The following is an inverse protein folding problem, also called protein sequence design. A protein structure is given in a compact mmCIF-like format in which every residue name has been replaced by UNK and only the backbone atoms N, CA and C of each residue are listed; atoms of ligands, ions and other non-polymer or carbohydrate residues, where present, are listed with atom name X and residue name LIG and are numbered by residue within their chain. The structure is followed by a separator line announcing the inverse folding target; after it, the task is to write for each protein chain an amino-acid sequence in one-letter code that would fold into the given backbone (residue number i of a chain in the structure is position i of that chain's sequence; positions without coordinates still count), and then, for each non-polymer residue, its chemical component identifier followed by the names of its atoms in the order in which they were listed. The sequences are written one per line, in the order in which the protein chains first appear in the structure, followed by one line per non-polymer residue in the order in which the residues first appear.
data_IF_815457308430
#
_entry.id   IF_815457308430
#
_cell.length_a   1.000
_cell.length_b   1.000
_cell.length_c   1.000
_cell.angle_alpha   90.00
_cell.angle_beta   90.00
_cell.angle_gamma   90.00
#
_symmetry.space_group_name_H-M   'P 1'
#
loop_
_entity.id
_entity.type
_entity.pdbx_description
1 polymer ?
#
# COMPACT_ATOMS: atom_id res chain seq x y z
N UNK A 1 24.58 -23.12 -0.77
CA UNK A 1 24.01 -22.36 -1.11
C UNK A 1 23.82 -20.88 0.08
N UNK A 2 24.13 -19.59 0.09
CA UNK A 2 24.08 -18.88 1.33
C UNK A 2 22.53 -18.51 1.63
N UNK A 3 22.74 -19.02 3.31
CA UNK A 3 21.12 -19.26 3.73
C UNK A 3 20.69 -18.04 4.08
N UNK A 4 21.17 -16.42 3.83
CA UNK A 4 20.82 -15.14 3.93
C UNK A 4 20.12 -15.46 2.46
N UNK A 5 20.26 -15.91 1.24
CA UNK A 5 20.09 -15.91 -0.03
C UNK A 5 18.39 -16.50 -0.26
N UNK A 6 18.22 -17.75 0.32
CA UNK A 6 17.48 -18.75 0.88
C UNK A 6 16.50 -17.70 1.63
N UNK A 7 16.85 -17.05 2.76
CA UNK A 7 15.93 -15.99 3.53
C UNK A 7 15.41 -14.91 2.88
N UNK A 8 15.59 -14.41 1.88
CA UNK A 8 15.15 -13.17 1.11
C UNK A 8 13.69 -13.75 0.43
N UNK A 9 14.39 -15.06 -0.24
CA UNK A 9 13.62 -15.51 -1.51
C UNK A 9 12.61 -16.06 -0.29
N UNK A 10 12.38 -16.83 0.38
CA UNK A 10 11.42 -17.05 1.05
C UNK A 10 10.70 -15.91 1.73
N UNK A 11 10.62 -15.10 1.94
CA UNK A 11 10.44 -13.40 2.91
C UNK A 11 9.71 -13.75 1.09
N UNK A 12 10.04 -12.80 0.17
CA UNK A 12 9.78 -12.81 -0.84
C UNK A 12 8.44 -13.82 -1.17
N UNK A 13 8.81 -14.72 -1.24
CA UNK A 13 7.18 -15.82 -2.03
C UNK A 13 6.60 -15.77 -1.05
N UNK A 14 6.23 -15.55 0.45
CA UNK A 14 5.31 -15.41 1.75
C UNK A 14 4.98 -13.91 1.09
N UNK A 15 5.09 -12.86 0.96
CA UNK A 15 4.84 -11.51 0.77
C UNK A 15 3.85 -11.41 -0.81
N UNK A 16 4.56 -11.80 -1.72
CA UNK A 16 4.01 -12.73 -3.17
C UNK A 16 2.60 -13.58 -3.15
N UNK A 17 2.59 -14.21 -2.29
CA UNK A 17 1.78 -15.39 -1.96
C UNK A 17 1.82 -16.71 -3.46
N UNK A 18 2.90 -15.92 -4.23
CA UNK A 18 3.34 -16.92 -5.23
C UNK A 18 4.27 -17.61 -4.94
N UNK A 19 4.36 -18.78 -5.48
CA UNK A 19 5.23 -20.08 -5.30
C UNK A 19 6.20 -19.77 -6.38
N UNK A 20 5.90 -19.53 -7.72
CA UNK A 20 6.93 -18.91 -8.65
C UNK A 20 7.00 -18.12 -9.58
N UNK A 21 6.76 -16.66 -9.03
CA UNK A 21 6.74 -15.76 -10.14
C UNK A 21 7.17 -14.25 -9.84
N UNK A 22 8.09 -14.49 -8.81
CA UNK A 22 8.98 -13.13 -7.71
C UNK A 22 9.54 -12.14 -9.53
N UNK A 23 8.93 -11.21 -9.62
CA UNK A 23 9.60 -10.40 -10.18
C UNK A 23 11.13 -9.95 -10.16
N UNK A 24 12.11 -10.68 -10.23
CA UNK A 24 12.94 -10.56 -10.25
C UNK A 24 14.22 -9.00 -10.77
N UNK A 25 13.38 -9.36 -11.97
CA UNK A 25 14.33 -8.28 -12.58
C UNK A 25 13.38 -6.82 -12.45
N UNK A 26 12.80 -6.89 -11.95
CA UNK A 26 12.07 -5.54 -11.21
C UNK A 26 12.53 -5.29 -9.99
N UNK A 27 12.51 -6.40 -9.34
CA UNK A 27 13.52 -5.77 -7.91
C UNK A 27 14.77 -5.74 -7.71
N UNK A 28 15.44 -6.16 -8.81
CA UNK A 28 16.96 -5.83 -9.32
C UNK A 28 16.87 -4.10 -9.74
N UNK A 29 15.60 -3.63 -10.03
CA UNK A 29 16.13 -2.53 -10.81
C UNK A 29 16.17 -2.52 -12.37
N UNK A 30 16.62 -4.30 -12.78
CA UNK A 30 16.41 -4.11 -14.45
C UNK A 30 15.71 -3.98 -15.42
N UNK A 31 14.24 -3.59 -15.08
CA UNK A 31 12.98 -2.71 -15.86
C UNK A 31 13.13 -1.54 -16.35
N UNK A 32 12.53 -1.25 -17.46
CA UNK A 32 12.60 0.01 -17.68
C UNK A 32 11.59 0.84 -17.41
N UNK A 33 10.42 0.53 -16.42
CA UNK A 33 9.10 0.75 -15.68
C UNK A 33 9.42 0.89 -14.56
N UNK A 34 9.60 1.92 -13.45
CA UNK A 34 9.84 2.22 -12.22
C UNK A 34 8.64 1.91 -11.63
N UNK A 35 8.53 1.32 -10.54
CA UNK A 35 7.81 0.77 -9.37
C UNK A 35 7.38 2.35 -8.75
N UNK A 36 6.33 2.29 -8.30
CA UNK A 36 5.85 3.29 -7.08
C UNK A 36 6.78 3.01 -5.99
N UNK A 37 7.39 4.34 -5.76
CA UNK A 37 8.41 3.96 -4.55
C UNK A 37 7.65 4.88 -3.37
N UNK A 38 7.66 4.36 -2.87
CA UNK A 38 7.01 4.88 -1.27
C UNK A 38 7.46 4.86 0.34
N UNK A 39 8.58 4.55 0.04
CA UNK A 39 9.75 4.19 1.73
C UNK A 39 11.08 4.20 0.92
N UNK A 40 12.07 4.72 1.70
CA UNK A 40 13.44 4.24 1.19
C UNK A 40 14.11 3.81 2.56
N UNK A 41 15.00 2.59 2.25
CA UNK A 41 15.80 1.79 3.71
C UNK A 41 16.78 1.65 3.21
N UNK A 42 17.70 1.34 4.38
CA UNK A 42 18.80 0.19 4.53
C UNK A 42 18.41 -1.19 4.64
N UNK A 43 20.09 -1.65 3.80
CA UNK A 43 19.75 -3.46 4.07
C UNK A 43 19.23 -3.77 5.16
N UNK A 44 20.01 -3.11 6.64
CA UNK A 44 19.97 -3.66 7.86
C UNK A 44 18.49 -2.99 8.34
N UNK A 45 17.93 -1.87 8.46
CA UNK A 45 16.69 -1.27 8.59
C UNK A 45 15.38 -1.99 7.65
N UNK A 46 15.64 -2.67 6.98
CA UNK A 46 14.84 -3.71 6.27
C UNK A 46 14.77 -4.64 7.25
N UNK A 47 16.34 -5.15 7.36
CA UNK A 47 16.11 -6.76 8.06
C UNK A 47 15.52 -6.63 9.31
N UNK A 48 16.06 -5.27 10.12
CA UNK A 48 15.57 -5.05 11.53
C UNK A 48 13.85 -5.18 11.61
N UNK A 49 13.15 -4.27 10.14
CA UNK A 49 11.71 -4.24 9.76
C UNK A 49 11.07 -5.37 9.65
N UNK A 50 11.30 -6.48 8.92
CA UNK A 50 11.49 -7.47 8.69
C UNK A 50 11.35 -8.42 10.12
N UNK A 51 12.00 -8.28 10.70
CA UNK A 51 12.40 -8.95 12.13
C UNK A 51 10.93 -8.94 13.50
N UNK A 52 11.26 -7.45 12.83
CA UNK A 52 10.00 -6.61 14.17
C UNK A 52 8.49 -6.86 14.04
N UNK A 53 8.62 -7.67 13.18
CA UNK A 53 6.91 -7.66 12.26
C UNK A 53 6.74 -9.03 11.99
N UNK A 54 7.39 -9.60 12.25
CA UNK A 54 7.99 -11.85 12.08
C UNK A 54 6.43 -12.38 12.30
N UNK A 55 6.05 -11.92 13.21
CA UNK A 55 4.80 -12.70 14.14
C UNK A 55 3.47 -12.37 13.67
N UNK A 56 3.20 -11.97 12.34
CA UNK A 56 1.88 -11.03 11.40
C UNK A 56 1.76 -11.47 10.31
N UNK A 57 2.27 -12.32 9.46
CA UNK A 57 2.32 -12.95 8.05
C UNK A 57 1.63 -14.07 8.59
N UNK A 58 0.39 -14.04 7.24
CA UNK A 58 -0.67 -14.56 7.34
C UNK A 58 -0.08 -16.63 6.91
N UNK A 59 -0.48 -17.32 7.49
CA UNK A 59 -0.08 -18.65 6.92
C UNK A 59 -0.74 -18.69 6.06
N UNK A 60 0.00 -19.65 4.80
CA UNK A 60 1.19 -20.19 5.31
C UNK A 60 2.29 -19.68 5.22
N UNK A 61 3.23 -19.01 6.17
CA UNK A 61 4.53 -18.36 5.84
C UNK A 61 5.53 -19.38 6.38
N UNK A 62 6.72 -19.37 5.68
CA UNK A 62 7.65 -19.98 6.16
C UNK A 62 8.84 -19.36 7.14
N UNK A 63 9.19 -17.77 6.64
CA UNK A 63 9.95 -17.12 7.21
C UNK A 63 10.05 -16.87 9.20
N UNK A 64 9.05 -17.23 9.97
CA UNK A 64 8.91 -17.73 11.08
C UNK A 64 9.66 -18.80 11.53
N UNK A 65 9.89 -20.05 11.03
CA UNK A 65 10.12 -21.24 11.05
C UNK A 65 12.38 -21.33 10.69
N UNK A 66 12.18 -20.31 9.94
CA UNK A 66 13.70 -20.13 9.18
C UNK A 66 14.12 -19.25 10.22
N UNK A 67 13.42 -18.18 10.74
CA UNK A 67 14.31 -17.37 11.84
C UNK A 67 14.96 -18.44 13.04
N UNK A 68 13.68 -19.44 13.66
CA UNK A 68 14.38 -20.24 14.33
C UNK A 68 14.94 -21.10 13.66
N UNK A 69 15.22 -21.85 12.72
CA UNK A 69 16.38 -22.45 12.50
C UNK A 69 17.72 -21.87 12.61
N UNK A 70 17.60 -20.56 11.96
CA UNK A 70 19.14 -20.18 11.71
C UNK A 70 19.27 -19.48 13.08
N UNK A 71 18.43 -18.91 14.26
CA UNK A 71 19.22 -19.36 15.60
C UNK A 71 19.50 -20.46 16.42
N UNK A 72 18.62 -21.65 15.91
CA UNK A 72 19.19 -22.75 16.32
C UNK A 72 20.36 -23.52 15.56
N UNK A 73 20.99 -22.58 14.61
CA UNK A 73 22.44 -22.90 14.11
C UNK A 73 23.62 -21.28 15.09
N UNK A 74 22.89 -20.99 15.75
CA UNK A 74 24.21 -20.19 16.30
C UNK A 74 24.24 -19.05 15.36
N UNK A 75 23.37 -18.23 14.40
CA UNK A 75 23.65 -17.46 13.28
C UNK A 75 23.00 -16.30 14.23
N UNK A 76 23.47 -14.93 13.89
CA UNK A 76 22.46 -14.03 13.88
C UNK A 76 21.76 -13.41 12.51
N UNK A 77 20.55 -13.36 12.75
CA UNK A 77 19.42 -13.72 11.71
C UNK A 77 19.50 -12.21 10.97
N UNK A 78 19.55 -11.00 11.62
CA UNK A 78 19.94 -9.82 10.99
C UNK A 78 21.00 -9.94 9.73
N UNK A 79 22.07 -10.28 10.25
CA UNK A 79 23.65 -10.76 9.74
C UNK A 79 22.94 -11.47 8.60
N UNK A 80 22.38 -12.28 8.46
CA UNK A 80 22.12 -13.22 7.47
C UNK A 80 21.34 -12.38 6.83
N UNK A 81 20.58 -11.89 6.81
CA UNK A 81 19.27 -10.95 5.66
C UNK A 81 20.03 -10.20 5.28
N UNK A 82 20.89 -9.36 6.20
CA UNK A 82 21.26 -8.35 5.66
C UNK A 82 22.78 -8.93 4.42
N UNK A 83 23.23 -10.09 4.61
CA UNK A 83 24.07 -10.99 3.51
C UNK A 83 23.53 -11.68 2.19
N UNK A 84 22.03 -11.55 2.73
CA UNK A 84 21.19 -11.88 1.56
C UNK A 84 20.76 -10.78 0.65
N UNK A 85 20.52 -10.27 1.36
CA UNK A 85 20.09 -8.70 0.18
C UNK A 85 21.00 -8.48 -0.31
N UNK A 86 22.28 -8.55 -0.07
CA UNK A 86 22.97 -7.39 -0.66
C UNK A 86 23.81 -8.78 -1.63
N UNK A 87 23.61 -9.96 -1.18
CA UNK A 87 23.82 -11.18 -2.45
C UNK A 87 23.06 -11.12 -3.72
N UNK A 88 21.81 -10.62 -3.06
CA UNK A 88 20.34 -11.07 -3.88
C UNK A 88 20.69 -9.29 -4.66
N UNK A 89 21.22 -8.54 -4.68
CA UNK A 89 21.29 -6.90 -5.36
C UNK A 89 20.08 -6.19 -5.18
N UNK A 90 19.44 -7.00 -4.55
CA UNK A 90 17.79 -6.10 -4.81
C UNK A 90 17.78 -4.26 -4.38
N UNK A 91 17.17 -3.73 -5.43
CA UNK A 91 17.33 -2.38 -5.54
C UNK A 91 15.98 -1.87 -4.87
N UNK A 92 14.79 -2.74 -5.12
CA UNK A 92 13.60 -2.49 -4.78
C UNK A 92 13.13 -3.47 -3.81
N UNK A 93 12.47 -3.82 -2.91
CA UNK A 93 11.47 -4.13 -2.15
C UNK A 93 9.96 -3.98 -1.85
N UNK A 94 8.84 -5.26 -1.84
CA UNK A 94 8.05 -4.84 -1.51
C UNK A 94 7.24 -3.59 -0.52
N UNK A 95 6.87 -2.70 -0.41
CA UNK A 95 6.27 -1.75 0.61
C UNK A 95 5.21 -2.72 1.59
N UNK A 96 5.40 -3.05 2.48
CA UNK A 96 4.33 -4.20 3.34
C UNK A 96 4.12 -3.05 4.45
N UNK A 97 2.78 -2.76 4.35
CA UNK A 97 2.02 -2.42 5.46
C UNK A 97 1.43 -3.87 6.54
N UNK A 98 1.39 -2.93 7.84
CA UNK A 98 1.16 -3.73 9.07
C UNK A 98 0.40 -3.22 9.67
N UNK A 99 -1.57 -3.78 9.66
CA UNK A 99 -2.57 -3.50 9.85
C UNK A 99 -2.82 -4.55 11.31
N UNK A 100 -3.58 -3.83 12.37
CA UNK A 100 -3.83 -4.59 13.51
C UNK A 100 -4.98 -4.98 13.03
N UNK A 101 -6.35 -6.11 12.95
CA UNK A 101 -7.64 -6.33 12.39
C UNK A 101 -7.86 -6.84 13.60
N UNK A 102 -9.39 -6.72 14.68
CA UNK A 102 -9.59 -7.03 15.71
C UNK A 102 -8.60 -7.87 16.37
N UNK A 103 -7.23 -7.68 17.00
CA UNK A 103 -6.31 -7.89 17.55
C UNK A 103 -5.11 -8.59 16.84
N UNK A 104 -5.94 -8.93 15.76
CA UNK A 104 -4.73 -10.00 14.96
C UNK A 104 -4.04 -8.95 13.94
N UNK A 105 -2.28 -8.94 13.94
CA UNK A 105 -1.92 -8.28 13.07
C UNK A 105 -1.41 -8.90 11.86
N UNK A 106 -1.95 -7.94 10.91
CA UNK A 106 -1.61 -8.53 9.37
C UNK A 106 -0.71 -7.90 8.63
N UNK A 107 0.24 -8.63 7.25
CA UNK A 107 0.54 -8.05 6.16
C UNK A 107 -0.09 -8.13 5.44
N UNK A 108 0.08 -6.87 4.69
CA UNK A 108 -1.00 -6.37 3.62
C UNK A 108 0.35 -5.63 2.38
N UNK A 109 0.95 -6.22 1.44
CA UNK A 109 1.18 -5.30 0.48
C UNK A 109 0.25 -4.34 -0.72
N UNK A 110 0.16 -3.41 -0.62
CA UNK A 110 -0.81 -2.83 -1.46
C UNK A 110 -0.12 -2.12 -2.34
N UNK A 111 -0.83 -1.74 -3.75
CA UNK A 111 -0.91 -0.77 -4.57
C UNK A 111 0.33 -0.82 -5.25
N UNK A 112 1.13 -2.17 -5.61
CA UNK A 112 2.36 -2.63 -6.27
C UNK A 112 3.39 -1.16 -5.53
N UNK A 113 3.25 -0.79 -3.96
CA UNK A 113 4.18 -0.16 -4.19
C UNK A 113 5.67 -0.45 -3.25
N UNK A 114 6.59 -0.05 -3.34
CA UNK A 114 8.12 -0.42 -3.70
C UNK A 114 8.80 0.55 -2.66
N UNK A 115 9.72 -0.29 -1.22
CA UNK A 115 10.32 0.65 -0.98
C UNK A 115 12.00 0.38 -1.80
N UNK A 116 12.84 1.67 -1.73
CA UNK A 116 13.92 1.68 -2.69
C UNK A 116 14.88 0.95 -1.24
N UNK A 117 15.72 0.44 -1.57
CA UNK A 117 16.78 -0.56 -0.75
C UNK A 117 17.67 0.44 -1.29
N UNK A 118 18.75 -0.07 -0.26
CA UNK A 118 20.28 0.53 -0.43
C UNK A 118 21.27 -0.30 0.40
N UNK A 119 22.30 -0.65 0.19
CA UNK A 119 23.38 -1.03 1.39
C UNK A 119 23.80 0.03 2.50
N UNK A 120 24.00 -0.30 3.29
CA UNK A 120 24.52 0.45 4.61
C UNK A 120 25.92 0.89 4.29
N UNK A 121 26.48 2.28 4.69
CA UNK A 121 27.50 3.12 4.47
C UNK A 121 27.58 3.42 3.03
N UNK A 122 26.30 3.07 2.00
CA UNK A 122 26.47 4.52 0.66
C UNK A 122 26.33 5.62 1.32
N UNK A 123 26.16 6.54 0.01
CA UNK A 123 25.75 7.70 0.43
C UNK A 123 24.50 8.06 0.19
N UNK A 124 23.24 8.62 0.94
CA UNK A 124 21.98 8.76 0.24
C UNK A 124 21.83 9.82 -1.17
N UNK A 125 21.54 8.76 -2.11
CA UNK A 125 20.88 9.63 -3.41
C UNK A 125 19.63 10.47 -2.94
N UNK A 126 20.03 11.10 -4.30
CA UNK A 126 18.85 12.47 -4.32
C UNK A 126 16.78 11.59 -4.54
N UNK A 127 17.48 10.50 -4.73
CA UNK A 127 15.72 9.89 -4.84
C UNK A 127 15.65 9.13 -3.57
N UNK A 128 16.29 8.98 -2.43
CA UNK A 128 16.25 8.58 -1.61
C UNK A 128 15.71 9.58 -0.52
N UNK A 129 16.88 10.63 -0.67
CA UNK A 129 16.02 12.30 0.30
C UNK A 129 15.13 11.96 0.08
N UNK A 130 14.58 12.59 -1.53
CA UNK A 130 13.25 12.81 -2.07
C UNK A 130 12.13 11.88 -1.88
N UNK A 131 12.21 10.69 -1.47
CA UNK A 131 11.11 10.05 -0.78
C UNK A 131 11.03 9.94 0.43
N UNK A 132 11.92 10.71 1.75
CA UNK A 132 11.63 10.81 3.12
C UNK A 132 11.16 12.34 3.30
N UNK A 133 11.71 13.27 2.05
CA UNK A 133 11.24 14.85 1.90
C UNK A 133 9.64 14.53 1.65
N UNK A 134 9.27 13.82 0.68
CA UNK A 134 7.81 14.17 -0.17
C UNK A 134 6.60 13.97 1.28
N UNK A 135 6.51 13.32 2.16
CA UNK A 135 5.66 13.94 3.04
C UNK A 135 5.56 15.24 3.81
N UNK A 136 6.96 15.45 4.07
CA UNK A 136 7.17 16.26 5.28
C UNK A 136 6.90 18.15 3.89
N UNK A 137 7.45 17.57 3.02
CA UNK A 137 7.07 18.60 1.78
C UNK A 137 5.72 18.75 1.24
N UNK A 138 4.81 17.50 1.88
CA UNK A 138 2.97 17.74 1.65
C UNK A 138 2.32 18.24 2.93
N UNK A 139 3.15 18.50 4.11
CA UNK A 139 2.89 18.39 5.78
C UNK A 139 3.04 19.98 4.80
N UNK A 140 3.98 20.55 5.26
CA UNK A 140 4.41 22.00 4.43
C UNK A 140 3.81 23.13 3.93
N UNK A 141 3.13 21.87 2.81
CA UNK A 141 2.07 22.66 1.92
C UNK A 141 1.19 23.15 2.48
N UNK A 142 0.37 21.92 3.00
CA UNK A 142 -0.44 22.43 4.10
C UNK A 142 -0.92 22.97 5.52
N UNK A 143 0.16 23.14 5.77
CA UNK A 143 0.55 23.88 7.27
C UNK A 143 0.87 25.45 6.87
N UNK A 144 1.27 25.25 5.87
CA UNK A 144 1.55 27.22 5.00
C UNK A 144 -0.19 27.43 4.32
N UNK A 145 -0.61 26.33 4.38
CA UNK A 145 -2.05 26.43 3.65
C UNK A 145 -1.39 27.36 2.14
N UNK A 146 -0.56 26.42 1.29
CA UNK A 146 -0.50 26.93 0.04
C UNK A 146 -1.19 26.05 -1.00
N UNK A 147 -1.47 25.02 -0.88
CA UNK A 147 -2.68 23.92 -1.58
C UNK A 147 -3.49 23.15 -0.69
N UNK A 148 -4.73 22.98 -1.15
CA UNK A 148 -5.57 22.17 -0.78
C UNK A 148 -5.49 20.71 -0.65
N UNK A 149 -5.58 19.92 0.13
CA UNK A 149 -5.46 18.44 0.75
C UNK A 149 -5.43 17.74 -1.01
N UNK A 150 -6.53 17.99 -1.25
CA UNK A 150 -7.02 17.45 -2.63
C UNK A 150 -6.22 17.28 -3.78
N UNK A 151 -5.44 18.53 -3.85
CA UNK A 151 -4.35 18.48 -5.23
C UNK A 151 -3.13 17.91 -4.60
N UNK A 152 -2.95 17.32 -3.18
CA UNK A 152 -1.71 16.81 -3.01
C UNK A 152 -1.89 15.48 -2.68
N UNK A 153 -3.05 14.94 -2.71
CA UNK A 153 -3.38 12.74 -2.65
C UNK A 153 -2.90 11.94 -3.72
N UNK A 154 -2.77 12.57 -5.23
CA UNK A 154 -1.84 12.21 -6.48
C UNK A 154 0.08 12.34 -5.91
N UNK A 155 0.51 13.57 -4.84
CA UNK A 155 1.95 13.60 -4.86
C UNK A 155 2.08 12.79 -3.72
N UNK A 156 1.07 12.93 -2.75
CA UNK A 156 1.63 11.34 -1.65
C UNK A 156 1.22 10.37 -2.15
N UNK A 157 0.86 9.83 -3.11
CA UNK A 157 0.57 8.48 -2.96
C UNK A 157 1.92 8.14 -4.54
N UNK A 158 2.22 9.37 -5.14
CA UNK A 158 2.95 8.70 -6.49
C UNK A 158 4.17 9.12 -6.06
N UNK A 159 4.26 10.51 -5.21
CA UNK A 159 5.59 11.02 -4.99
C UNK A 159 5.63 12.27 -6.02
N UNK A 160 6.53 13.45 -5.41
CA UNK A 160 6.73 14.34 -6.40
C UNK A 160 8.30 14.42 -7.42
N UNK A 161 8.08 13.91 -8.22
CA UNK A 161 8.81 13.57 -9.28
C UNK A 161 10.04 14.69 -9.31
N UNK A 162 9.88 15.87 -9.44
CA UNK A 162 10.44 16.90 -9.29
C UNK A 162 11.54 17.50 -7.84
N UNK A 163 11.73 16.38 -6.82
CA UNK A 163 12.06 16.11 -5.62
C UNK A 163 13.47 15.78 -6.33
N UNK A 164 13.89 14.65 -6.27
CA UNK A 164 15.15 14.10 -6.76
C UNK A 164 15.93 15.03 -7.66
N UNK A 165 15.38 15.58 -8.94
CA UNK A 165 16.11 16.90 -9.37
C UNK A 165 16.37 18.21 -8.62
N UNK A 166 15.44 18.38 -8.18
CA UNK A 166 16.01 19.56 -7.39
C UNK A 166 16.26 19.59 -6.36
N UNK A 167 16.63 18.36 -5.60
CA UNK A 167 17.35 18.02 -4.48
C UNK A 167 19.11 18.23 -4.87
N UNK A 168 19.04 17.58 -6.29
CA UNK A 168 20.26 17.03 -7.09
C UNK A 168 21.11 18.49 -6.97
N UNK A 169 20.39 19.84 -7.15
CA UNK A 169 20.96 20.89 -7.82
C UNK A 169 20.98 21.87 -6.85
N UNK A 170 20.21 21.82 -5.71
CA UNK A 170 20.27 22.57 -4.54
C UNK A 170 21.73 22.90 -4.17
N UNK A 171 22.50 23.92 -3.99
CA UNK A 171 23.72 24.43 -3.96
C UNK A 171 23.79 24.20 -2.32
N UNK A 172 25.18 23.70 -2.08
CA UNK A 172 26.18 23.35 -0.44
C UNK A 172 26.02 24.31 -0.08
N UNK A 173 25.60 25.76 -0.48
CA UNK A 173 26.05 26.87 0.63
C UNK A 173 24.75 27.05 1.39
N UNK A 174 23.17 26.40 1.02
CA UNK A 174 22.11 26.58 1.70
C UNK A 174 21.99 25.73 2.65
N UNK A 175 22.76 25.96 3.62
CA UNK A 175 23.55 24.35 4.79
C UNK A 175 22.33 24.60 5.59
N UNK A 176 21.42 25.98 5.68
CA UNK A 176 20.43 25.45 6.91
C UNK A 176 19.58 24.47 6.29
N UNK A 177 18.84 23.55 7.21
CA UNK A 177 17.64 23.00 6.50
C UNK A 177 16.34 23.58 6.33
N UNK A 178 16.01 24.04 7.06
CA UNK A 178 14.74 25.09 7.37
C UNK A 178 14.65 25.94 6.16
N UNK A 179 15.91 26.26 5.63
CA UNK A 179 16.12 27.03 4.37
C UNK A 179 15.88 26.56 2.99
N UNK A 180 16.47 25.50 3.07
CA UNK A 180 16.25 24.21 1.94
C UNK A 180 15.07 24.02 1.93
N UNK A 181 14.55 24.08 3.14
CA UNK A 181 12.84 23.13 3.03
C UNK A 181 12.01 24.52 2.36
N UNK A 182 12.62 25.68 2.62
CA UNK A 182 11.37 26.87 2.31
C UNK A 182 11.70 26.87 0.34
N UNK A 183 12.63 27.00 -0.06
CA UNK A 183 13.52 26.62 -1.60
C UNK A 183 12.28 25.25 -2.10
N UNK A 184 12.39 23.93 -1.43
CA UNK A 184 11.93 23.20 -1.96
C UNK A 184 10.42 23.24 -2.19
N UNK A 185 9.93 23.63 -1.02
CA UNK A 185 8.07 23.52 -0.98
C UNK A 185 8.05 24.82 -2.08
N UNK A 186 8.54 26.45 -2.02
CA UNK A 186 8.33 26.59 -3.37
C UNK A 186 8.68 26.42 -4.31
N UNK A 187 9.71 25.39 -5.19
CA UNK A 187 9.84 24.63 -6.57
C UNK A 187 8.96 23.86 -6.72
N UNK A 188 8.29 22.84 -5.50
CA UNK A 188 7.37 22.03 -5.44
C UNK A 188 6.00 22.52 -5.71
N UNK A 189 5.31 24.18 -5.30
CA UNK A 189 4.72 25.64 -5.58
C UNK A 189 4.56 25.55 -7.18
N UNK A 190 5.70 25.33 -8.04
CA UNK A 190 6.06 26.22 -9.21
C UNK A 190 5.53 24.89 -9.90
N UNK A 191 5.94 23.31 -10.18
CA UNK A 191 5.60 22.44 -10.09
C UNK A 191 3.88 21.95 -10.57
N UNK A 192 3.23 21.99 -8.92
CA UNK A 192 2.11 22.49 -9.01
C UNK A 192 0.82 22.90 -9.98
N UNK A 193 1.78 24.11 -9.69
CA UNK A 193 0.91 24.85 -10.97
C UNK A 193 1.57 24.77 -12.34
N UNK A 194 2.35 24.45 -12.83
CA UNK A 194 2.97 23.61 -14.43
C UNK A 194 1.80 22.26 -14.60
N UNK A 195 1.37 21.53 -13.22
CA UNK A 195 0.51 20.61 -13.73
C UNK A 195 -1.08 21.08 -13.11
N UNK A 196 -1.32 22.18 -13.89
CA UNK A 196 -2.70 22.51 -13.07
C UNK A 196 -3.14 22.26 -12.26
N UNK A 197 -2.30 22.20 -10.69
CA UNK A 197 -2.85 22.26 -9.30
C UNK A 197 -3.16 23.85 -8.60
N UNK A 198 -3.87 23.80 -7.49
CA UNK A 198 -4.15 25.21 -7.42
C UNK A 198 -2.97 25.77 -6.30
N UNK A 199 -2.64 27.02 -6.36
CA UNK A 199 -1.40 27.67 -5.17
C UNK A 199 -2.18 28.78 -4.94
N UNK A 200 -1.74 29.10 -3.78
CA UNK A 200 -2.43 30.44 -3.28
C UNK A 200 -1.24 30.98 -3.77
N UNK A 201 -1.53 31.96 -4.61
CA UNK A 201 -0.22 33.31 -4.73
C UNK A 201 -0.09 34.28 -3.87
N UNK A 202 -0.98 34.31 -3.40
CA UNK A 202 -0.35 36.01 -1.82
C UNK A 202 0.52 35.39 -1.45
N UNK A 203 0.58 34.09 -0.46
CA UNK A 203 1.08 33.20 0.34
C UNK A 203 2.58 32.81 -0.56
N UNK A 204 2.34 32.44 -1.47
CA UNK A 204 3.76 32.38 -2.48
C UNK A 204 4.67 33.16 -2.82
N UNK A 205 3.60 34.22 -2.82
CA UNK A 205 4.94 35.58 -2.94
C UNK A 205 5.28 35.80 -1.78
N UNK A 206 5.01 35.78 -0.54
CA UNK A 206 5.48 35.82 0.61
C UNK A 206 6.75 34.73 0.90
N UNK A 207 6.38 33.44 0.56
CA UNK A 207 7.75 32.55 0.45
C UNK A 207 8.21 33.07 -0.37
N UNK A 208 8.08 33.93 -1.30
CA UNK A 208 9.19 34.32 -2.59
C UNK A 208 9.94 35.17 -1.75
N UNK A 209 9.48 36.03 -1.64
CA UNK A 209 10.52 37.09 -0.58
C UNK A 209 11.25 36.74 0.56
N UNK A 210 11.26 35.42 1.30
CA UNK A 210 11.77 35.02 2.32
C UNK A 210 12.73 34.09 1.45
N UNK A 211 12.70 33.85 0.50
CA UNK A 211 13.93 32.82 -0.48
C UNK A 211 15.32 33.11 -0.04
N UNK A 212 16.22 32.08 0.83
CA UNK A 212 17.70 31.58 0.67
C UNK A 212 18.15 32.38 -0.37
N UNK A 213 17.61 32.19 -2.11
CA UNK A 213 18.32 31.83 -2.94
C UNK A 213 18.45 33.47 -3.87
N UNK A 214 19.05 33.90 -4.46
CA UNK A 214 18.94 35.45 -4.99
C UNK A 214 18.33 34.47 -6.75
N UNK A 215 17.30 35.08 -7.39
CA UNK A 215 16.53 34.77 -8.82
C UNK A 215 17.41 34.13 -9.76
N UNK A 216 18.33 34.97 -10.28
CA UNK A 216 20.09 34.88 -10.93
C UNK A 216 20.50 33.49 -10.96
N UNK A 217 20.61 33.36 -9.61
CA UNK A 217 21.69 31.97 -9.13
C UNK A 217 20.83 30.54 -9.02
N UNK A 218 19.38 30.93 -9.23
CA UNK A 218 18.40 29.67 -9.74
C UNK A 218 18.02 29.32 -11.11
N UNK A 219 18.20 30.79 -12.03
CA UNK A 219 18.68 30.26 -13.41
C UNK A 219 19.93 29.66 -13.57
N UNK A 220 20.85 29.85 -13.00
CA UNK A 220 22.30 29.37 -13.47
C UNK A 220 22.31 28.10 -13.08
N UNK A 221 21.71 27.42 -12.22
CA UNK A 221 21.60 26.22 -11.38
C UNK A 221 20.69 25.35 -12.24
N UNK A 222 20.24 25.83 -13.33
CA UNK A 222 19.03 25.10 -13.78
C UNK A 222 17.61 24.77 -13.30
N UNK A 223 17.60 25.21 -12.07
CA UNK A 223 15.99 25.36 -11.10
C UNK A 223 14.83 25.37 -12.13
N UNK A 224 15.30 26.67 -12.40
CA UNK A 224 14.30 27.70 -12.85
C UNK A 224 14.56 27.85 -14.63
N UNK A 225 13.36 27.96 -15.27
CA UNK A 225 13.86 28.17 -16.90
C UNK A 225 13.27 29.93 -16.72
N UNK A 226 13.45 30.14 -18.05
CA UNK A 226 13.91 31.89 -18.59
C UNK A 226 12.56 31.95 -19.01
N UNK A 227 11.87 31.21 -19.07
CA UNK A 227 10.22 31.20 -19.14
C UNK A 227 9.38 31.44 -18.29
N UNK A 228 8.25 32.45 -17.92
CA UNK A 228 7.41 32.89 -17.17
C UNK A 228 6.19 32.27 -17.38
N UNK A 229 5.19 31.86 -16.00
CA UNK A 229 4.09 31.08 -15.62
C UNK A 229 2.73 32.33 -16.38
N UNK A 230 2.87 32.85 -15.32
CA UNK A 230 2.05 34.04 -15.53
C UNK A 230 2.89 35.52 -14.59
N UNK A 231 2.09 36.96 -14.97
CA UNK A 231 1.94 37.56 -13.88
C UNK A 231 1.13 37.53 -12.92
N UNK A 232 1.74 37.12 -11.65
CA UNK A 232 0.49 36.67 -10.44
C UNK A 232 0.02 38.21 -10.27
N UNK A 233 1.29 39.30 -9.62
CA UNK A 233 0.85 40.50 -9.03
C UNK A 233 1.82 41.56 -9.83
N UNK A 234 1.21 42.71 -10.06
CA UNK A 234 1.92 44.03 -11.06
C UNK A 234 3.77 44.03 -10.89
N UNK A 235 3.91 42.91 -9.29
CA UNK A 235 5.35 43.24 -9.35
C UNK A 235 6.15 41.73 -8.70
N UNK A 236 5.58 41.23 -9.06
CA UNK A 236 6.36 39.80 -9.19
C UNK A 236 5.77 38.45 -9.94
N UNK A 237 7.20 38.12 -11.18
CA UNK A 237 6.90 37.24 -12.11
C UNK A 237 6.90 35.51 -11.46
N UNK A 238 6.00 34.71 -11.85
CA UNK A 238 6.60 33.41 -11.70
C UNK A 238 7.39 32.89 -12.76
N UNK A 239 8.31 31.67 -12.60
CA UNK A 239 8.92 31.45 -13.70
C UNK A 239 9.02 29.64 -13.49
N UNK A 240 8.55 29.27 -14.63
CA UNK A 240 8.66 27.36 -14.66
C UNK A 240 9.91 26.97 -14.16
N UNK A 241 9.81 25.73 -14.16
CA UNK A 241 11.08 24.77 -13.49
C UNK A 241 11.76 24.41 -14.93
N UNK A 242 12.80 24.50 -14.90
CA UNK A 242 13.97 24.10 -16.24
C UNK A 242 12.55 22.76 -16.69
N UNK A 243 13.16 22.77 -18.20
CA UNK A 243 12.84 22.13 -18.81
C UNK A 243 13.04 20.50 -18.76
N UNK A 244 14.49 20.05 -18.27
CA UNK A 244 14.80 18.99 -17.73
C UNK A 244 13.74 18.28 -16.49
N UNK A 245 13.80 19.37 -15.39
CA UNK A 245 13.28 18.89 -14.59
C UNK A 245 12.15 17.87 -14.95
N UNK A 246 11.43 17.03 -14.91
CA UNK A 246 10.18 16.26 -14.23
C UNK A 246 8.83 16.55 -13.47
N UNK A 247 8.10 17.19 -14.15
CA UNK A 247 7.22 17.70 -13.84
C UNK A 247 5.82 17.00 -13.77
N UNK A 248 5.56 15.69 -14.58
CA UNK A 248 4.50 15.08 -15.03
C UNK A 248 4.72 13.87 -14.19
N UNK A 249 3.79 13.59 -13.59
CA UNK A 249 3.81 12.25 -13.12
C UNK A 249 3.61 11.34 -14.01
N UNK A 250 3.96 10.04 -13.81
CA UNK A 250 3.91 8.80 -14.92
C UNK A 250 2.97 8.43 -15.34
N UNK A 251 2.69 8.57 -16.18
CA UNK A 251 1.64 7.38 -16.32
C UNK A 251 1.31 6.24 -16.28
N UNK A 252 0.53 5.64 -15.40
CA UNK A 252 0.33 4.48 -15.31
C UNK A 252 0.08 3.28 -16.02
N UNK A 253 0.28 3.11 -16.63
CA UNK A 253 0.28 1.81 -17.99
C UNK A 253 1.11 0.59 -17.50
N UNK A 254 0.51 0.05 -16.10
CA UNK A 254 1.17 -1.41 -15.76
C UNK A 254 0.69 -2.26 -16.48
N UNK A 255 1.66 -2.71 -17.17
CA UNK A 255 1.71 -3.76 -18.26
C UNK A 255 0.75 -5.63 -18.06
N UNK A 256 1.23 -5.63 -16.70
CA UNK A 256 1.03 -6.76 -15.36
C UNK A 256 -0.27 -6.69 -14.99
N UNK A 257 -1.31 -5.58 -14.65
CA UNK A 257 -2.64 -5.65 -14.86
C UNK A 257 -3.10 -6.08 -16.62
N UNK A 258 -3.15 -7.28 -16.48
CA UNK A 258 -3.92 -8.38 -17.28
C UNK A 258 -5.13 -7.82 -17.59
N UNK A 259 -5.98 -7.32 -18.44
CA UNK A 259 -6.65 -6.89 -19.05
C UNK A 259 -8.50 -7.37 -18.51
N UNK A 260 -8.27 -7.23 -17.08
CA UNK A 260 -9.93 -7.69 -16.67
C UNK A 260 -10.66 -6.50 -16.93
N UNK A 261 -11.97 -6.98 -17.95
CA UNK A 261 -12.75 -5.90 -18.02
C UNK A 261 -13.69 -5.28 -17.84
N UNK A 262 -13.95 -4.29 -17.87
CA UNK A 262 -14.58 -2.92 -17.59
C UNK A 262 -15.95 -3.37 -16.87
N UNK A 263 -16.37 -3.40 -15.52
CA UNK A 263 -17.38 -3.25 -15.06
C UNK A 263 -17.29 -4.11 -13.75
N UNK A 264 -16.84 -3.76 -13.15
CA UNK A 264 -18.05 -3.58 -11.35
C UNK A 264 -17.40 -2.85 -10.23
N UNK A 265 -18.29 -1.97 -10.61
CA UNK A 265 -17.99 -0.86 -9.20
C UNK A 265 -17.44 -1.28 -7.63
N UNK A 266 -16.77 -0.23 -7.31
CA UNK A 266 -16.65 -0.59 -5.70
C UNK A 266 -17.90 -1.22 -4.63
N UNK A 267 -18.19 -2.30 -4.18
CA UNK A 267 -18.72 -2.40 -3.42
C UNK A 267 -17.98 -3.69 -2.39
N UNK A 268 -17.81 -2.45 -1.08
CA UNK A 268 -17.46 -2.73 -0.19
C UNK A 268 -17.52 -4.50 0.11
N UNK A 269 -15.60 -5.09 0.50
CA UNK A 269 -15.98 -6.40 0.57
C UNK A 269 -16.24 -6.21 2.77
N UNK A 270 -17.39 -6.45 2.89
CA UNK A 270 -17.89 -6.79 3.89
C UNK A 270 -16.94 -8.06 4.54
N UNK A 271 -15.95 -7.93 5.92
CA UNK A 271 -15.57 -8.94 6.22
C UNK A 271 -16.07 -10.26 6.21
N UNK A 272 -15.57 -11.20 5.62
CA UNK A 272 -15.48 -12.35 6.20
C UNK A 272 -15.44 -13.00 7.81
N UNK A 273 -16.40 -12.92 8.40
CA UNK A 273 -16.39 -13.21 9.51
C UNK A 273 -16.11 -14.81 10.19
N UNK A 274 -15.19 -14.70 11.10
CA UNK A 274 -15.03 -16.03 11.24
C UNK A 274 -15.87 -16.58 12.51
N UNK A 275 -17.10 -16.11 12.15
CA UNK A 275 -18.00 -16.44 13.09
C UNK A 275 -18.33 -18.01 12.65
N UNK A 276 -17.79 -19.12 13.22
CA UNK A 276 -18.53 -20.82 13.37
C UNK A 276 -18.64 -20.20 14.93
N UNK A 277 -19.99 -20.12 15.32
CA UNK A 277 -20.98 -19.77 16.66
C UNK A 277 -20.37 -21.39 17.03
N UNK A 278 -20.04 -21.16 18.07
CA UNK A 278 -20.01 -22.48 19.28
C UNK A 278 -21.55 -22.84 19.40
N UNK A 279 -22.24 -21.75 19.29
CA UNK A 279 -23.59 -22.66 19.30
C UNK A 279 -24.55 -23.48 18.18
N UNK A 280 -23.94 -23.32 17.04
CA UNK A 280 -24.33 -24.07 15.93
C UNK A 280 -23.86 -25.41 16.09
N UNK A 281 -22.54 -25.83 16.68
CA UNK A 281 -21.60 -27.07 17.18
C UNK A 281 -22.30 -27.71 17.95
N UNK A 282 -23.57 -27.06 18.94
CA UNK A 282 -23.97 -27.35 19.95
C UNK A 282 -25.30 -27.36 19.61
N UNK A 283 -25.92 -26.93 18.80
CA UNK A 283 -27.17 -27.51 17.88
C UNK A 283 -27.79 -29.09 17.93
N UNK A 284 -26.75 -29.79 17.20
CA UNK A 284 -26.67 -31.12 16.79
C UNK A 284 -26.02 -32.31 17.56
N UNK A 285 -25.77 -31.81 18.60
CA UNK A 285 -24.94 -32.48 19.83
C UNK A 285 -26.29 -33.43 20.49
N UNK A 286 -27.56 -33.04 20.90
CA UNK A 286 -28.52 -33.83 21.78
C UNK A 286 -29.49 -33.96 20.57
N UNK A 287 -28.92 -35.16 19.94
CA UNK A 287 -29.82 -36.88 19.23
C UNK A 287 -29.43 -36.77 18.61
N UNK A 288 -29.07 -38.36 19.04
CA UNK A 288 -29.05 -39.59 18.00
C UNK A 288 -27.77 -39.95 17.45
N UNK A 289 -26.34 -40.86 18.32
CA UNK A 289 -25.65 -41.08 17.92
C UNK A 289 -25.93 -42.31 16.55
N UNK A 290 -25.69 -41.66 15.40
CA UNK A 290 -25.22 -42.55 14.29
C UNK A 290 -24.11 -41.10 13.04
N UNK A 291 -23.16 -41.58 13.24
CA UNK A 291 -21.99 -41.74 12.30
C UNK A 291 -21.42 -40.44 11.73
N UNK A 292 -20.42 -40.62 12.23
CA UNK A 292 -19.46 -39.30 11.59
C UNK A 292 -19.88 -38.89 9.64
N UNK A 293 -20.40 -37.52 9.90
CA UNK A 293 -20.65 -37.57 8.55
C UNK A 293 -20.47 -36.00 8.48
N UNK A 294 -19.39 -35.61 8.10
CA UNK A 294 -18.77 -34.11 7.91
C UNK A 294 -19.44 -32.79 8.34
N UNK A 295 -18.06 -32.13 8.87
CA UNK A 295 -18.08 -30.84 9.02
C UNK A 295 -17.96 -29.86 7.61
N UNK A 296 -18.88 -30.20 6.62
CA UNK A 296 -18.96 -29.64 5.33
C UNK A 296 -20.15 -29.20 5.07
N UNK A 297 -20.68 -28.63 5.52
CA UNK A 297 -22.15 -28.63 4.69
C UNK A 297 -22.26 -26.83 4.72
N UNK A 298 -21.67 -26.18 5.54
CA UNK A 298 -21.58 -24.48 5.38
C UNK A 298 -21.10 -24.01 4.06
N UNK A 299 -21.42 -23.28 3.31
CA UNK A 299 -20.84 -22.87 2.00
C UNK A 299 -19.52 -21.68 2.61
N UNK A 300 -18.56 -22.29 1.76
CA UNK A 300 -17.51 -20.99 1.90
C UNK A 300 -17.60 -20.09 1.77
N UNK A 301 -17.27 -18.87 2.87
CA UNK A 301 -17.86 -17.32 2.90
C UNK A 301 -16.96 -16.96 1.66
N UNK A 302 -17.85 -15.98 0.27
CA UNK A 302 -17.12 -15.48 -0.66
C UNK A 302 -17.54 -15.77 -2.21
N UNK A 303 -18.33 -16.81 -2.07
CA UNK A 303 -18.58 -17.08 -3.79
C UNK A 303 -19.95 -17.09 -3.15
N UNK A 304 -20.27 -15.45 -4.35
CA UNK A 304 -21.54 -15.25 -5.05
C UNK A 304 -22.48 -16.00 -5.58
N UNK A 305 -22.62 -17.28 -4.89
CA UNK A 305 -23.45 -18.73 -5.41
C UNK A 305 -25.14 -18.41 -5.83
N UNK A 306 -25.52 -17.82 -6.81
CA UNK A 306 -27.34 -17.61 -6.66
C UNK A 306 -27.79 -18.63 -5.58
N UNK A 307 -28.93 -18.52 -5.14
CA UNK A 307 -30.06 -19.17 -4.72
C UNK A 307 -30.46 -20.21 -5.22
N UNK A 308 -30.28 -21.23 -4.75
CA UNK A 308 -31.30 -22.19 -5.59
C UNK A 308 -32.98 -22.06 -5.20
N UNK A 309 -33.90 -22.37 -5.89
CA UNK A 309 -35.01 -22.62 -5.91
C UNK A 309 -35.71 -23.47 -4.40
N UNK A 310 -35.04 -24.13 -4.53
CA UNK A 310 -34.92 -25.31 -3.15
C UNK A 310 -34.55 -24.44 -2.12
N UNK A 311 -33.51 -24.07 -2.32
CA UNK A 311 -32.35 -23.47 -0.69
C UNK A 311 -33.99 -22.08 -0.40
N UNK A 312 -34.78 -21.22 -1.12
CA UNK A 312 -35.39 -20.39 -1.32
C UNK A 312 -36.91 -20.82 -0.64
N UNK A 313 -37.25 -22.01 -1.35
CA UNK A 313 -38.38 -22.17 -0.17
C UNK A 313 -38.02 -22.70 1.34
N UNK A 314 -36.74 -22.96 1.95
CA UNK A 314 -36.68 -23.34 3.05
C UNK A 314 -36.66 -21.94 3.72
N UNK A 315 -36.29 -20.85 3.56
CA UNK A 315 -36.50 -19.09 3.81
C UNK A 315 -37.98 -18.89 3.69
N UNK A 316 -37.75 -19.27 5.84
CA UNK A 316 -39.08 -18.80 6.67
C UNK A 316 -38.68 -17.18 7.06
N UNK A 317 -39.88 -16.44 6.86
CA UNK A 317 -39.77 -15.24 7.52
C UNK A 317 -41.09 -15.53 8.92
N UNK A 318 -41.52 -15.58 10.29
CA UNK A 318 -41.85 -15.93 11.00
C UNK A 318 -41.93 -14.47 12.22
N UNK A 319 -41.18 -13.25 11.68
CA UNK A 319 -40.92 -12.44 12.38
C UNK A 319 -39.58 -12.56 13.55
N UNK A 320 -39.16 -13.94 13.84
CA UNK A 320 -38.09 -13.99 14.62
C UNK A 320 -37.14 -14.50 13.89
N UNK A 321 -35.83 -13.52 13.89
CA UNK A 321 -34.64 -13.86 12.99
C UNK A 321 -33.83 -15.51 13.28
N UNK A 322 -33.65 -15.47 14.25
CA UNK A 322 -32.97 -16.44 15.81
C UNK A 322 -33.80 -17.75 15.58
N UNK A 323 -35.13 -17.85 15.89
CA UNK A 323 -35.66 -19.14 15.71
C UNK A 323 -36.15 -19.46 13.90
N UNK A 324 -36.52 -18.73 13.17
CA UNK A 324 -36.39 -18.80 11.45
C UNK A 324 -34.80 -19.45 11.00
N UNK A 325 -33.85 -18.80 11.34
CA UNK A 325 -32.14 -19.54 10.86
C UNK A 325 -31.99 -21.00 11.38
N UNK A 326 -32.22 -21.05 12.85
CA UNK A 326 -31.82 -22.67 13.25
C UNK A 326 -32.89 -23.37 12.44
N UNK A 327 -34.25 -23.12 12.52
CA UNK A 327 -35.48 -23.78 11.38
C UNK A 327 -34.31 -23.99 9.78
N UNK A 328 -34.05 -23.28 9.63
CA UNK A 328 -33.51 -22.74 8.26
C UNK A 328 -32.31 -24.23 7.92
N UNK A 329 -31.61 -23.80 9.28
CA UNK A 329 -30.07 -25.05 9.32
C UNK A 329 -30.95 -25.98 9.36
N UNK A 330 -31.62 -26.51 9.96
CA UNK A 330 -32.29 -28.07 10.38
C UNK A 330 -33.09 -28.31 8.99
N UNK A 331 -33.32 -27.91 8.35
CA UNK A 331 -34.41 -27.92 6.91
C UNK A 331 -33.33 -27.98 6.30
N UNK A 332 -32.03 -27.70 5.59
CA UNK A 332 -31.28 -27.52 4.92
C UNK A 332 -30.30 -28.87 5.00
N UNK A 333 -29.89 -29.51 6.55
CA UNK A 333 -29.36 -30.45 6.86
C UNK A 333 -30.21 -31.40 6.55
N UNK A 334 -31.84 -31.79 6.53
CA UNK A 334 -32.57 -32.24 6.41
C UNK A 334 -32.80 -32.53 5.08
N UNK A 335 -32.32 -31.74 4.22
CA UNK A 335 -32.46 -31.93 2.82
C UNK A 335 -31.31 -32.00 1.99
N UNK A 336 -30.10 -32.15 2.56
CA UNK A 336 -29.12 -32.30 2.46
C UNK A 336 -28.26 -30.92 1.73
N UNK A 337 -28.86 -29.99 1.88
CA UNK A 337 -28.37 -28.33 0.95
C UNK A 337 -27.10 -27.97 1.86
N UNK A 338 -25.92 -27.49 0.96
CA UNK A 338 -25.55 -26.93 2.19
C UNK A 338 -26.13 -25.40 2.71
N UNK A 339 -25.98 -25.10 3.86
CA UNK A 339 -26.50 -23.67 4.56
C UNK A 339 -25.60 -22.63 4.47
N UNK A 340 -26.58 -21.61 4.28
CA UNK A 340 -25.48 -20.27 4.05
C UNK A 340 -25.09 -19.83 5.42
N UNK A 341 -24.52 -18.44 5.89
CA UNK A 341 -24.12 -17.54 6.76
C UNK A 341 -25.59 -16.89 7.25
N UNK A 342 -25.51 -16.71 8.69
CA UNK A 342 -27.17 -16.12 9.27
C UNK A 342 -26.74 -14.53 8.31
N UNK A 343 -26.24 -13.72 7.95
CA UNK A 343 -26.06 -12.55 7.11
C UNK A 343 -26.63 -13.07 5.83
N UNK A 344 -26.07 -14.09 5.30
CA UNK A 344 -26.98 -14.04 3.68
C UNK A 344 -27.95 -14.45 3.96
N UNK A 345 -28.42 -15.50 4.82
CA UNK A 345 -29.84 -15.84 5.04
C UNK A 345 -30.70 -14.23 5.37
N UNK A 346 -30.39 -13.41 6.06
CA UNK A 346 -30.96 -12.21 6.47
C UNK A 346 -31.54 -11.26 5.53
N UNK A 347 -30.04 -11.27 4.50
CA UNK A 347 -30.21 -10.61 3.40
C UNK A 347 -31.02 -10.93 2.67
N UNK A 348 -31.28 -12.03 2.66
CA UNK A 348 -32.82 -13.38 1.16
C UNK A 348 -33.48 -12.95 1.65
N UNK A 349 -33.39 -12.54 3.14
CA UNK A 349 -35.09 -12.57 3.61
C UNK A 349 -35.62 -11.04 3.51
N UNK A 350 -35.19 -10.29 3.68
CA UNK A 350 -34.84 -8.79 3.44
C UNK A 350 -35.44 -8.39 1.78
N UNK A 351 -34.78 -9.06 0.69
CA UNK A 351 -35.14 -9.23 -0.53
C UNK A 351 -36.23 -9.52 -0.85
N UNK A 352 -36.89 -10.88 -0.04
CA UNK A 352 -38.01 -11.67 -0.85
C UNK A 352 -39.40 -10.84 0.27
N UNK A 353 -38.90 -9.69 0.80
CA UNK A 353 -40.33 -8.42 1.31
C UNK A 353 -40.59 -7.73 0.46
N UNK A 354 -39.32 -7.14 0.03
CA UNK A 354 -38.97 -5.92 -1.09
C UNK A 354 -39.88 -6.42 -2.20
N UNK A 355 -39.86 -7.33 -2.84
CA UNK A 355 -40.61 -8.50 -3.90
C UNK A 355 -41.88 -9.08 -3.32
#
# INVERSE_FOLDING_TARGET
TDLGSEMVTVTLKDIFQTNHAIPWSLLKGQEENRPVLKDAKTYPELADTLLKHLTHFRYPCVFPRMVEMVKEKGRDVISCLVAGLTAAQLKFFPHVHYRTYKGTKRVNWKNDAYALLRPEGEPETAETRAIKLNELVAQELLERALTEDGHLERYREWGMPWLPMVLSRIPPEVKKEDRKMDLVVYLSCLAIIMNGGFVHFAKLKDLHKSLPVSQKRLLDIRLRSVFSLKTICRDTVLYRLADDIPTTLPATRNPYRGRKGREEEAQEEEPADPGLDESTSQLLVEEDSRQARSISMARPAGKRTKWSPQELALVRDTGDLEADYKSYVKDCFDSDIPHRSKQSFKAMRWRMRDN
#
